data_IF_747045117536
#
_entry.id   IF_747045117536
#
_cell.length_a   1.000
_cell.length_b   1.000
_cell.length_c   1.000
_cell.angle_alpha   90.00
_cell.angle_beta   90.00
_cell.angle_gamma   90.00
#
_symmetry.space_group_name_H-M   'P 1'
#
loop_
_entity.id
_entity.type
_entity.pdbx_description
1 polymer ?
#
# COMPACT_ATOMS: atom_id res chain seq x y z
N UNK A 1 -17.37 8.49 6.67
CA UNK A 1 -16.78 9.95 6.38
C UNK A 1 -15.41 9.56 5.81
N UNK A 2 -14.40 8.77 6.34
CA UNK A 2 -13.18 8.30 5.90
C UNK A 2 -13.37 7.71 3.64
N UNK A 3 -14.31 6.53 3.93
CA UNK A 3 -14.57 6.32 2.00
C UNK A 3 -14.67 7.49 1.47
N UNK A 4 -15.71 8.67 1.79
CA UNK A 4 -16.30 9.71 0.60
C UNK A 4 -15.31 10.57 0.62
N UNK A 5 -14.49 11.09 1.71
CA UNK A 5 -13.28 11.86 1.01
C UNK A 5 -12.41 11.20 0.16
N UNK A 6 -11.87 9.82 0.44
CA UNK A 6 -10.95 9.31 -0.79
C UNK A 6 -11.63 8.93 -1.90
N UNK A 7 -13.25 8.83 -1.93
CA UNK A 7 -13.72 8.99 -3.52
C UNK A 7 -13.77 10.11 -4.08
N UNK A 8 -13.91 10.96 -3.36
CA UNK A 8 -13.34 12.64 -4.05
C UNK A 8 -12.23 13.02 -4.47
N UNK A 9 -11.65 12.38 -4.17
CA UNK A 9 -10.00 12.75 -4.74
C UNK A 9 -9.62 11.76 -5.40
N UNK A 10 -10.22 10.35 -6.08
CA UNK A 10 -10.22 9.93 -7.37
C UNK A 10 -9.95 10.32 -8.92
N UNK A 11 -9.61 9.89 -9.37
CA UNK A 11 -9.36 10.54 -11.15
C UNK A 11 -10.82 10.89 -11.70
N UNK A 12 -11.88 9.23 -11.63
CA UNK A 12 -13.15 9.34 -12.08
C UNK A 12 -14.12 10.78 -11.60
N UNK A 13 -14.22 10.77 -10.54
CA UNK A 13 -14.71 11.72 -9.76
C UNK A 13 -14.09 12.96 -9.90
N UNK A 14 -12.50 13.34 -9.94
CA UNK A 14 -12.54 14.66 -10.31
C UNK A 14 -12.62 15.05 -11.99
N UNK A 15 -12.85 14.13 -12.96
CA UNK A 15 -12.93 14.01 -14.00
C UNK A 15 -14.59 14.87 -14.18
N UNK A 16 -15.56 14.41 -13.24
CA UNK A 16 -17.12 14.33 -13.00
C UNK A 16 -16.93 15.59 -13.17
N UNK A 17 -16.69 16.24 -11.78
CA UNK A 17 -16.46 17.55 -11.62
C UNK A 17 -16.20 18.60 -12.36
N UNK A 18 -14.56 18.23 -13.36
CA UNK A 18 -14.78 19.45 -14.47
C UNK A 18 -15.54 19.60 -15.47
N UNK A 19 -15.99 18.01 -15.57
CA UNK A 19 -17.46 17.84 -16.41
C UNK A 19 -18.51 19.13 -16.35
N UNK A 20 -18.77 18.87 -14.85
CA UNK A 20 -19.85 19.49 -14.59
C UNK A 20 -19.99 20.74 -14.31
N UNK A 21 -18.70 21.59 -14.20
CA UNK A 21 -18.93 22.34 -14.38
C UNK A 21 -18.50 23.60 -15.76
N UNK A 22 -18.03 22.63 -16.91
CA UNK A 22 -17.62 23.08 -18.07
C UNK A 22 -19.99 23.13 -18.49
N UNK A 23 -20.76 21.80 -17.70
CA UNK A 23 -21.84 22.15 -18.25
C UNK A 23 -22.50 23.70 -17.64
N UNK A 24 -22.28 23.64 -16.96
CA UNK A 24 -22.80 24.98 -15.80
C UNK A 24 -22.05 26.45 -16.61
N UNK A 25 -20.85 26.11 -17.27
CA UNK A 25 -20.82 27.14 -17.98
C UNK A 25 -21.30 27.92 -18.77
N UNK A 26 -21.52 29.83 -19.35
CA UNK A 26 -22.82 30.02 -20.08
C UNK A 26 -22.12 30.33 -20.96
N UNK A 27 -20.51 30.49 -20.99
CA UNK A 27 -20.15 31.07 -22.40
C UNK A 27 -19.29 29.47 -23.31
N UNK A 28 -19.83 29.47 -24.51
CA UNK A 28 -19.13 28.54 -25.31
C UNK A 28 -17.66 27.94 -25.18
N UNK A 29 -17.30 29.09 -25.41
CA UNK A 29 -15.51 28.92 -25.23
C UNK A 29 -14.77 28.49 -24.30
N UNK A 30 -15.75 28.97 -22.70
CA UNK A 30 -15.53 28.65 -21.71
C UNK A 30 -15.65 26.34 -21.51
N UNK A 31 -16.88 26.49 -21.85
CA UNK A 31 -17.33 25.15 -21.79
C UNK A 31 -16.06 24.22 -22.83
N UNK A 32 -16.18 24.23 -23.96
CA UNK A 32 -15.00 23.65 -25.45
C UNK A 32 -13.61 23.85 -24.49
N UNK A 33 -13.11 24.31 -23.92
CA UNK A 33 -11.94 24.74 -22.92
C UNK A 33 -11.64 23.68 -22.07
N UNK A 34 -12.75 23.69 -20.82
CA UNK A 34 -12.75 22.77 -19.92
C UNK A 34 -12.87 21.36 -20.22
N UNK A 35 -13.81 21.15 -21.48
CA UNK A 35 -14.04 20.04 -21.95
C UNK A 35 -12.66 18.89 -22.56
N UNK A 36 -11.62 20.28 -23.11
CA UNK A 36 -10.96 19.90 -23.89
C UNK A 36 -9.49 19.30 -22.50
N UNK A 37 -9.51 20.36 -21.37
CA UNK A 37 -9.07 19.84 -20.87
C UNK A 37 -8.75 18.66 -20.03
N UNK A 38 -10.23 18.32 -19.74
CA UNK A 38 -11.07 16.97 -18.64
C UNK A 38 -10.11 16.13 -19.84
N UNK A 39 -10.37 16.09 -20.98
CA UNK A 39 -9.86 15.10 -21.99
C UNK A 39 -8.45 15.12 -22.17
N UNK A 40 -8.03 16.08 -21.98
CA UNK A 40 -6.38 16.02 -21.97
C UNK A 40 -5.82 15.29 -20.96
N UNK A 41 -6.12 15.48 -19.53
CA UNK A 41 -5.78 14.84 -18.33
C UNK A 41 -6.26 13.50 -18.63
N UNK A 42 -7.62 13.55 -19.09
CA UNK A 42 -8.04 12.03 -18.85
C UNK A 42 -7.21 10.94 -19.52
N UNK A 43 -6.96 11.19 -21.23
CA UNK A 43 -5.84 10.94 -21.63
C UNK A 43 -4.48 10.83 -21.46
N UNK A 44 -3.72 11.84 -20.24
CA UNK A 44 -2.32 12.12 -19.90
C UNK A 44 -2.69 10.61 -18.71
N UNK A 45 -3.32 10.64 -17.78
CA UNK A 45 -3.51 9.66 -16.39
C UNK A 45 -3.59 8.31 -16.81
N UNK A 46 -4.45 8.36 -18.39
CA UNK A 46 -4.33 6.66 -18.62
C UNK A 46 -3.14 6.10 -19.21
N UNK A 47 -2.21 6.48 -19.28
CA UNK A 47 -0.67 6.08 -19.42
C UNK A 47 0.18 5.57 -17.92
N UNK A 48 0.20 4.56 -18.32
CA UNK A 48 0.59 4.09 -16.50
C UNK A 48 1.77 4.35 -16.44
N UNK A 49 3.20 4.71 -16.94
CA UNK A 49 4.06 5.54 -17.04
C UNK A 49 4.16 6.76 -16.13
N UNK A 50 2.92 7.44 -16.56
CA UNK A 50 2.73 8.85 -15.59
C UNK A 50 2.43 8.21 -14.55
N UNK A 51 1.91 7.54 -13.63
CA UNK A 51 1.62 6.56 -12.57
C UNK A 51 2.81 5.99 -11.91
N UNK A 52 3.66 5.53 -13.00
CA UNK A 52 5.11 5.38 -12.14
C UNK A 52 5.78 6.66 -11.17
N UNK A 53 5.80 7.51 -13.02
CA UNK A 53 6.60 9.13 -12.51
C UNK A 53 6.29 9.35 -11.23
N UNK A 54 4.63 9.56 -10.70
CA UNK A 54 4.15 10.03 -9.25
C UNK A 54 4.13 8.83 -8.18
N UNK A 55 4.36 7.50 -8.50
CA UNK A 55 4.96 6.51 -7.07
C UNK A 55 6.56 6.99 -7.22
N UNK A 56 7.47 7.54 -7.51
CA UNK A 56 9.08 8.12 -7.72
C UNK A 56 9.22 8.24 -6.08
N UNK A 57 8.63 9.16 -5.60
CA UNK A 57 9.27 9.85 -4.41
C UNK A 57 8.14 8.69 -3.07
N UNK A 58 7.96 7.82 -3.57
CA UNK A 58 7.45 7.05 -2.45
C UNK A 58 8.00 5.76 -2.25
N UNK A 59 8.95 5.95 -2.96
CA UNK A 59 10.32 4.68 -3.24
C UNK A 59 11.64 4.67 -2.84
N UNK A 60 11.69 6.23 -2.99
CA UNK A 60 13.23 6.54 -2.51
C UNK A 60 13.93 7.11 -1.15
N UNK A 61 12.41 7.52 -0.19
CA UNK A 61 13.26 7.84 0.57
C UNK A 61 12.78 6.87 1.91
N UNK A 62 13.08 5.38 1.56
CA UNK A 62 13.37 4.38 2.94
C UNK A 62 14.83 3.41 2.64
N UNK A 63 15.04 2.82 3.62
CA UNK A 63 15.89 2.12 3.23
C UNK A 63 15.64 0.71 3.28
N UNK A 64 16.58 -0.02 1.59
CA UNK A 64 16.01 -1.03 1.38
C UNK A 64 17.14 -1.86 1.61
N UNK A 65 16.97 -3.46 1.19
CA UNK A 65 17.78 -4.42 1.65
C UNK A 65 18.80 -4.39 0.20
N UNK A 66 20.16 -4.42 0.35
CA UNK A 66 20.61 -4.33 -0.99
C UNK A 66 21.19 -5.82 -1.71
N UNK A 67 21.06 -6.15 -3.04
CA UNK A 67 21.22 -7.37 -3.45
C UNK A 67 21.04 -8.26 -2.64
N UNK A 68 19.64 -8.61 -1.66
CA UNK A 68 18.74 -9.64 -1.66
C UNK A 68 20.05 -10.36 -0.11
N UNK A 69 20.76 -9.59 0.38
CA UNK A 69 21.73 -9.20 1.57
C UNK A 69 21.01 -9.42 2.53
N UNK A 70 20.43 -10.69 3.12
CA UNK A 70 19.34 -10.86 4.14
C UNK A 70 20.11 -11.20 5.88
N UNK A 71 21.44 -11.48 5.31
CA UNK A 71 22.26 -11.55 6.45
C UNK A 71 21.85 -10.54 7.79
N UNK A 72 21.76 -9.41 7.61
CA UNK A 72 21.41 -8.37 8.85
C UNK A 72 19.78 -8.60 9.39
N UNK A 73 19.15 -9.28 8.73
CA UNK A 73 17.31 -9.96 9.45
C UNK A 73 17.47 -10.45 10.40
N UNK A 74 16.67 -9.78 11.14
CA UNK A 74 16.35 -10.80 12.61
C UNK A 74 14.64 -11.19 12.39
N UNK A 75 13.79 -11.21 11.86
CA UNK A 75 12.61 -11.04 11.76
C UNK A 75 11.61 -10.48 10.37
N UNK A 76 10.98 -11.03 9.86
CA UNK A 76 9.93 -10.75 9.02
C UNK A 76 9.06 -10.21 9.69
N UNK A 77 8.26 -8.85 9.03
CA UNK A 77 6.69 -8.67 9.37
C UNK A 77 6.13 -8.69 8.01
N UNK A 78 5.00 -9.20 8.12
CA UNK A 78 4.05 -9.11 6.63
C UNK A 78 2.84 -8.20 7.02
N UNK A 79 2.41 -6.90 6.43
CA UNK A 79 1.30 -6.37 6.77
C UNK A 79 0.28 -7.05 5.87
N UNK A 80 -0.71 -7.55 6.54
CA UNK A 80 -1.87 -8.13 4.96
C UNK A 80 -2.35 -7.31 4.57
N UNK A 81 -2.94 -7.40 3.39
CA UNK A 81 -3.74 -6.55 2.35
C UNK A 81 -4.88 -6.77 2.26
N UNK A 82 -5.73 -7.24 2.55
CA UNK A 82 -7.22 -7.41 3.14
C UNK A 82 -7.59 -8.85 2.94
N UNK A 83 -8.83 -9.11 2.86
CA UNK A 83 -9.09 -10.56 2.87
C UNK A 83 -10.76 -10.16 2.04
N UNK A 84 -11.34 -11.32 1.32
CA UNK A 84 -12.57 -11.03 0.46
C UNK A 84 -13.05 -12.66 0.59
N UNK A 85 -15.00 -12.28 0.26
CA UNK A 85 -15.50 -13.97 0.17
C UNK A 85 -15.78 -13.86 -1.00
N UNK A 86 -15.38 -15.62 -1.48
CA UNK A 86 -15.50 -16.06 -2.61
C UNK A 86 -17.11 -16.29 -3.18
N UNK A 87 -17.24 -16.92 -4.18
CA UNK A 87 -18.39 -17.32 -4.46
C UNK A 87 -19.03 -18.38 -3.53
N UNK A 88 -18.12 -19.01 -3.20
CA UNK A 88 -18.64 -20.66 -2.53
C UNK A 88 -19.09 -19.90 -0.48
N UNK A 89 -19.01 -18.57 -0.34
CA UNK A 89 -19.23 -18.35 0.94
C UNK A 89 -17.83 -18.22 1.53
N UNK A 90 -16.39 -18.85 1.54
CA UNK A 90 -15.48 -18.77 2.10
C UNK A 90 -14.56 -17.33 2.18
N UNK A 91 -13.96 -17.05 3.30
CA UNK A 91 -12.87 -16.05 3.02
C UNK A 91 -11.77 -16.68 2.80
N UNK A 92 -10.83 -15.60 2.14
CA UNK A 92 -9.70 -16.03 1.64
C UNK A 92 -8.74 -14.37 1.64
N UNK A 93 -7.56 -14.70 1.73
CA UNK A 93 -6.67 -13.80 1.80
C UNK A 93 -6.49 -13.10 0.61
N UNK A 94 -6.49 -11.49 -0.13
CA UNK A 94 -6.41 -10.97 -0.70
C UNK A 94 -5.42 -11.36 -1.76
N UNK A 95 -5.48 -11.05 -3.49
CA UNK A 95 -4.47 -11.03 -4.09
C UNK A 95 -2.93 -10.20 -3.16
N UNK A 96 -3.08 -9.22 -2.89
CA UNK A 96 -2.14 -8.84 -2.22
C UNK A 96 -1.61 -8.89 -1.02
N UNK A 97 -1.93 -10.07 0.13
CA UNK A 97 -1.82 -10.27 0.90
C UNK A 97 -0.96 -11.91 0.40
N UNK A 98 -1.27 -12.53 -0.48
CA UNK A 98 -0.91 -13.34 -1.16
C UNK A 98 0.85 -13.34 -1.72
N UNK A 99 0.72 -12.36 -2.27
CA UNK A 99 2.10 -11.61 -3.58
C UNK A 99 3.16 -11.59 -1.94
N UNK A 100 2.63 -10.73 -0.83
CA UNK A 100 3.32 -10.69 0.17
C UNK A 100 3.79 -11.57 1.02
N UNK A 101 2.96 -12.84 1.30
CA UNK A 101 3.23 -14.03 1.75
C UNK A 101 4.76 -14.93 1.25
N UNK A 102 4.48 -14.59 -0.20
CA UNK A 102 4.74 -15.71 -1.18
C UNK A 102 6.32 -14.63 -1.18
N UNK A 103 6.73 -13.32 -0.67
CA UNK A 103 8.01 -12.99 -0.61
C UNK A 103 8.70 -13.07 0.72
N UNK A 104 7.74 -13.26 1.59
CA UNK A 104 8.00 -13.62 2.77
C UNK A 104 8.99 -14.88 3.07
N UNK A 105 7.85 -16.39 2.13
CA UNK A 105 8.64 -17.49 1.99
C UNK A 105 9.94 -17.55 1.22
N UNK A 106 9.94 -16.71 0.46
CA UNK A 106 11.43 -16.30 -0.65
C UNK A 106 12.10 -16.35 0.15
N UNK A 107 11.75 -15.56 1.17
CA UNK A 107 13.39 -14.92 2.37
C UNK A 107 13.56 -15.99 3.47
N UNK A 108 12.40 -16.59 3.70
CA UNK A 108 12.50 -17.83 4.53
C UNK A 108 13.01 -18.99 4.51
N UNK A 109 13.22 -19.15 3.03
CA UNK A 109 14.07 -20.09 2.21
C UNK A 109 15.21 -20.14 2.56
N UNK A 110 15.75 -18.77 2.67
CA UNK A 110 17.19 -17.89 2.57
C UNK A 110 18.12 -18.14 4.29
N UNK A 111 17.06 -17.33 4.53
CA UNK A 111 17.04 -17.42 6.25
C UNK A 111 16.16 -17.90 7.39
N UNK A 112 16.46 -18.82 7.97
CA UNK A 112 15.19 -19.12 9.01
C UNK A 112 15.38 -18.51 10.03
N UNK A 113 14.14 -17.47 9.90
CA UNK A 113 14.07 -16.23 11.21
C UNK A 113 12.19 -16.43 11.15
N UNK A 114 11.72 -15.58 12.71
CA UNK A 114 10.78 -15.44 13.25
C UNK A 114 9.72 -14.80 12.38
N UNK A 115 8.66 -15.25 12.03
CA UNK A 115 7.22 -14.73 10.62
C UNK A 115 6.71 -14.15 11.44
N UNK A 116 6.42 -13.14 11.22
CA UNK A 116 5.21 -12.06 11.84
C UNK A 116 4.15 -11.82 10.64
N UNK A 117 2.84 -11.91 10.66
CA UNK A 117 1.86 -11.79 10.07
C UNK A 117 1.02 -10.40 11.30
N UNK A 118 0.55 -9.61 10.47
CA UNK A 118 0.01 -8.10 11.05
C UNK A 118 -1.45 -8.06 10.27
N UNK A 119 -3.03 -7.95 11.09
CA UNK A 119 -3.80 -7.87 10.28
C UNK A 119 -4.98 -8.21 11.07
N UNK A 120 -5.43 -7.37 11.64
CA UNK A 120 -6.77 -7.36 12.00
C UNK A 120 -8.01 -7.83 11.84
N UNK A 121 -9.67 -7.66 12.53
CA UNK A 121 -10.56 -7.76 11.75
C UNK A 121 -11.08 -6.62 10.93
N UNK A 122 -11.39 -6.52 9.63
CA UNK A 122 -11.35 -5.43 8.88
C UNK A 122 -13.18 -5.66 8.08
N UNK A 123 -13.52 -6.57 8.30
CA UNK A 123 -14.68 -7.23 7.56
C UNK A 123 -15.27 -7.85 8.98
N UNK A 124 -16.78 -7.44 8.63
CA UNK A 124 -18.10 -7.97 9.63
C UNK A 124 -18.42 -9.81 9.18
N UNK A 125 -18.19 -10.52 10.46
CA UNK A 125 -18.12 -11.63 10.45
C UNK A 125 -17.25 -12.62 9.80
N UNK A 126 -16.21 -11.76 9.65
CA UNK A 126 -14.77 -12.26 9.18
C UNK A 126 -14.20 -12.80 10.04
N UNK A 127 -12.89 -13.70 9.64
CA UNK A 127 -11.99 -13.91 10.88
C UNK A 127 -10.06 -12.86 10.44
N UNK A 128 -9.88 -12.66 11.26
CA UNK A 128 -8.76 -11.87 11.49
C UNK A 128 -8.26 -11.68 10.15
N UNK A 129 -7.67 -10.84 9.55
CA UNK A 129 -6.60 -10.78 8.19
C UNK A 129 -5.20 -11.86 8.71
N UNK A 130 -4.57 -11.59 9.80
CA UNK A 130 -3.51 -12.24 10.01
C UNK A 130 -3.96 -13.83 10.49
N UNK A 131 -5.01 -14.56 10.91
CA UNK A 131 -5.01 -15.41 11.70
C UNK A 131 -5.72 -16.35 10.27
N UNK A 132 -6.60 -16.00 9.44
CA UNK A 132 -6.85 -16.55 7.74
C UNK A 132 -5.45 -16.83 7.39
N UNK A 133 -4.84 -15.71 7.20
CA UNK A 133 -3.16 -16.06 6.34
C UNK A 133 -2.63 -16.80 6.59
N UNK A 134 -2.30 -17.22 8.04
CA UNK A 134 -1.47 -17.95 8.51
C UNK A 134 -2.22 -19.43 8.67
N UNK A 135 -3.41 -19.56 8.63
CA UNK A 135 -4.63 -21.06 8.04
C UNK A 135 -3.81 -21.10 6.95
N UNK A 136 -4.38 -20.31 6.12
CA UNK A 136 -4.78 -20.59 4.51
C UNK A 136 -3.31 -20.40 3.55
N UNK A 137 -2.18 -20.46 4.35
CA UNK A 137 -0.77 -20.78 3.60
C UNK A 137 -0.13 -21.57 4.40
N UNK A 138 -0.72 -22.39 5.63
CA UNK A 138 -0.02 -23.77 6.59
C UNK A 138 1.50 -23.15 7.41
N UNK A 139 1.22 -21.77 7.98
CA UNK A 139 2.42 -21.02 8.76
C UNK A 139 2.03 -21.11 10.10
N UNK A 140 2.20 -22.53 10.98
CA UNK A 140 1.96 -22.43 11.95
C UNK A 140 2.74 -22.22 13.12
N UNK A 141 3.97 -22.11 12.91
CA UNK A 141 4.81 -21.35 13.31
C UNK A 141 5.19 -19.46 13.48
N UNK A 142 4.50 -19.32 12.79
CA UNK A 142 4.15 -17.61 12.79
C UNK A 142 3.56 -16.99 13.90
N UNK A 143 3.94 -15.80 14.06
CA UNK A 143 3.34 -15.26 15.09
C UNK A 143 2.40 -13.75 14.23
N UNK A 144 1.44 -14.20 15.23
CA UNK A 144 0.08 -13.26 14.40
C UNK A 144 0.01 -12.15 15.41
N UNK A 145 -0.04 -10.67 14.65
CA UNK A 145 -0.88 -9.70 15.40
C UNK A 145 -2.39 -9.37 14.79
N UNK A 146 -3.32 -9.79 15.49
CA UNK A 146 -4.73 -9.61 14.50
C UNK A 146 -5.58 -8.70 15.13
N UNK A 147 -5.04 -7.20 16.10
CA UNK A 147 -5.64 -6.37 16.41
C UNK A 147 -6.08 -4.99 15.86
N UNK A 148 -4.77 -4.83 14.71
CA UNK A 148 -4.76 -3.74 14.10
C UNK A 148 -5.74 -3.71 12.84
N UNK A 149 -6.34 -2.17 13.08
CA UNK A 149 -7.01 -1.95 12.09
C UNK A 149 -6.78 -0.56 10.69
N UNK A 150 -5.17 -0.76 11.16
CA UNK A 150 -4.47 0.28 10.17
C UNK A 150 -3.24 -0.39 10.89
N UNK A 151 -2.15 0.19 10.18
CA UNK A 151 -0.95 0.52 9.88
C UNK A 151 -0.07 1.06 10.80
N UNK A 152 -0.61 2.12 11.56
CA UNK A 152 0.07 2.82 13.06
C UNK A 152 -0.75 1.83 13.98
N UNK A 153 -1.55 1.34 14.07
CA UNK A 153 -2.15 0.23 14.76
C UNK A 153 -1.17 -1.06 15.11
N UNK A 154 -0.88 -1.45 13.39
CA UNK A 154 -0.03 -2.50 13.32
C UNK A 154 1.27 -2.07 13.93
N UNK A 155 1.86 -0.97 13.42
CA UNK A 155 3.14 -0.47 14.16
C UNK A 155 3.45 -0.09 15.92
N UNK A 156 2.07 0.14 16.55
CA UNK A 156 1.95 0.28 17.78
C UNK A 156 2.15 -1.12 18.45
N UNK A 157 1.09 -1.93 17.89
CA UNK A 157 0.79 -3.20 18.76
C UNK A 157 2.05 -3.91 18.44
N UNK A 158 3.09 -3.95 17.25
CA UNK A 158 4.48 -4.68 17.38
C UNK A 158 5.57 -4.16 18.07
N UNK A 159 5.59 -2.58 18.54
CA UNK A 159 6.67 -2.17 19.07
C UNK A 159 7.19 -2.81 20.28
N UNK A 160 6.27 -3.70 20.96
CA UNK A 160 7.25 -4.52 22.13
C UNK A 160 7.83 -6.06 21.23
N UNK A 161 7.23 -6.29 20.26
CA UNK A 161 8.56 -7.46 19.39
C UNK A 161 9.66 -6.41 18.83
N UNK A 162 9.26 -5.32 18.58
CA UNK A 162 10.57 -4.46 17.79
C UNK A 162 11.96 -4.62 19.08
N UNK A 163 11.37 -4.13 20.39
CA UNK A 163 12.54 -3.95 21.42
C UNK A 163 12.67 -5.17 21.61
N UNK A 164 12.02 -6.31 21.65
CA UNK A 164 12.77 -7.49 22.35
C UNK A 164 13.72 -8.05 21.43
N UNK A 165 13.19 -8.27 20.01
CA UNK A 165 14.60 -8.76 18.99
C UNK A 165 15.08 -7.60 18.60
N UNK A 166 16.16 -7.36 19.47
CA UNK A 166 17.23 -6.20 18.62
C UNK A 166 17.73 -6.65 17.40
N UNK A 167 17.58 -5.52 16.63
CA UNK A 167 18.03 -6.14 15.14
C UNK A 167 17.33 -5.30 13.72
N UNK A 168 17.56 -5.98 12.62
CA UNK A 168 16.87 -5.12 11.79
C UNK A 168 15.23 -6.06 11.58
N UNK A 169 14.08 -5.40 10.93
CA UNK A 169 12.95 -6.57 10.82
C UNK A 169 12.44 -5.98 9.45
N UNK A 170 13.06 -6.92 8.24
CA UNK A 170 12.21 -6.94 7.22
C UNK A 170 10.59 -6.54 7.18
N UNK A 171 10.38 -5.69 6.76
CA UNK A 171 8.83 -4.86 6.72
C UNK A 171 8.82 -5.48 5.20
N UNK A 172 7.25 -6.30 4.97
CA UNK A 172 6.86 -6.53 3.45
C UNK A 172 5.87 -6.18 3.23
N UNK A 173 5.51 -5.07 2.10
CA UNK A 173 3.86 -4.67 2.34
C UNK A 173 3.75 -4.40 0.39
N UNK A 174 3.18 -3.79 -0.09
CA UNK A 174 3.11 -3.52 -1.29
C UNK A 174 4.02 -1.63 -1.44
N UNK A 175 4.63 -1.70 -2.57
CA UNK A 175 5.46 -0.73 -2.87
C UNK A 175 4.68 0.80 -3.10
N UNK A 176 3.17 1.11 -3.44
CA UNK A 176 2.81 2.14 -3.01
C UNK A 176 2.77 2.21 -1.47
N UNK A 177 2.34 1.53 -0.23
CA UNK A 177 2.32 1.37 0.99
C UNK A 177 3.51 1.35 1.27
N UNK A 178 4.32 1.37 0.72
CA UNK A 178 6.38 0.99 1.62
C UNK A 178 6.77 2.27 2.48
N UNK A 179 6.28 3.74 1.58
CA UNK A 179 7.30 4.36 2.55
C UNK A 179 5.93 5.00 3.71
N UNK A 180 4.55 4.87 3.76
CA UNK A 180 3.95 5.26 5.20
C UNK A 180 4.04 3.77 5.95
N UNK A 181 4.46 2.75 5.60
CA UNK A 181 4.79 1.63 6.57
C UNK A 181 5.99 1.64 7.04
N UNK A 182 6.81 2.24 6.41
CA UNK A 182 8.22 2.12 6.97
C UNK A 182 8.60 3.31 7.85
N UNK A 183 8.03 4.67 7.58
CA UNK A 183 7.95 5.71 8.85
C UNK A 183 6.98 5.92 9.48
N UNK A 184 6.18 4.35 9.68
CA UNK A 184 5.54 4.38 10.88
C UNK A 184 5.72 3.08 11.68
N UNK A 185 6.23 2.35 11.44
CA UNK A 185 7.26 1.40 12.04
C UNK A 185 8.32 2.15 12.87
N UNK A 186 9.22 3.09 11.71
CA UNK A 186 10.79 3.75 12.41
C UNK A 186 9.71 4.57 13.53
N UNK A 187 8.64 5.47 13.75
CA UNK A 187 8.48 6.27 14.37
C UNK A 187 7.60 5.66 15.56
N UNK A 188 7.71 4.48 15.69
CA UNK A 188 7.91 3.40 16.57
C UNK A 188 8.65 2.92 17.24
N UNK A 189 9.85 3.43 16.99
CA UNK A 189 10.78 2.64 17.61
C UNK A 189 11.53 1.19 16.94
N UNK A 190 10.72 0.79 15.72
CA UNK A 190 11.15 -0.20 14.75
C UNK A 190 12.16 -0.19 13.92
N UNK A 191 13.31 -0.96 14.29
CA UNK A 191 14.43 -0.76 13.20
C UNK A 191 13.90 -1.36 11.64
N UNK A 192 13.02 -0.85 11.33
CA UNK A 192 12.63 -1.74 9.36
C UNK A 192 13.40 -1.29 8.18
N UNK A 193 13.29 -2.47 7.52
CA UNK A 193 14.63 -2.57 6.29
C UNK A 193 12.66 -3.08 5.06
N UNK A 194 13.00 -2.18 3.84
CA UNK A 194 12.04 -3.06 2.77
C UNK A 194 13.25 -3.76 1.77
N UNK A 195 12.07 -4.48 1.04
CA UNK A 195 12.62 -5.10 -0.22
C UNK A 195 13.14 -4.08 -1.34
N UNK A 196 13.71 -4.49 -1.79
CA UNK A 196 14.20 -3.03 -3.13
C UNK A 196 13.52 -3.67 -4.01
N UNK A 197 12.12 -2.27 -4.27
CA UNK A 197 10.91 -2.82 -5.15
C UNK A 197 11.29 -1.54 -6.63
N UNK A 198 12.33 -2.14 -7.37
CA UNK A 198 12.58 -1.15 -8.19
C UNK A 198 11.54 -1.05 -9.48
N UNK A 199 11.14 0.26 -9.55
CA UNK A 199 10.08 0.26 -10.49
C UNK A 199 10.76 0.23 -11.95
N UNK A 200 10.59 -0.94 -12.74
CA UNK A 200 10.75 -1.26 -13.74
C UNK A 200 10.09 -0.82 -14.81
N UNK A 201 10.39 0.29 -15.82
CA UNK A 201 9.64 0.24 -16.96
C UNK A 201 9.75 -0.62 -17.90
N UNK A 202 8.79 -0.58 -18.60
CA UNK A 202 8.30 -1.90 -19.62
C UNK A 202 7.82 -1.20 -20.76
N UNK A 203 7.89 -1.35 -21.90
CA UNK A 203 7.22 -0.75 -23.53
C UNK A 203 5.64 -0.34 -23.47
N UNK A 204 5.10 -1.41 -22.90
CA UNK A 204 3.33 -1.39 -22.56
C UNK A 204 2.95 -0.03 -21.18
N UNK A 205 4.20 0.28 -20.79
CA UNK A 205 3.83 1.59 -19.66
C UNK A 205 3.48 2.93 -20.39
N UNK A 206 3.63 3.03 -22.17
CA UNK A 206 3.22 4.07 -22.71
C UNK A 206 2.27 3.61 -23.61
N UNK A 207 1.66 2.61 -23.21
CA UNK A 207 -0.09 2.64 -24.01
C UNK A 207 -0.86 2.86 -23.07
N UNK A 208 -1.73 3.65 -23.79
CA UNK A 208 -3.24 4.14 -22.60
C UNK A 208 -4.10 3.17 -22.11
N UNK A 209 -4.57 2.66 -20.95
CA UNK A 209 -5.30 1.85 -20.80
C UNK A 209 -5.69 1.90 -18.66
N UNK A 210 -6.25 1.19 -18.66
CA UNK A 210 -6.64 1.68 -17.63
C UNK A 210 -6.01 1.45 -15.62
N UNK A 211 -4.63 0.91 -16.26
CA UNK A 211 -3.37 0.49 -15.03
C UNK A 211 -2.88 1.98 -14.78
N UNK A 212 -3.35 2.92 -15.50
CA UNK A 212 -2.49 4.20 -15.35
C UNK A 212 -3.38 4.63 -14.42
N UNK A 213 -4.68 4.71 -14.60
CA UNK A 213 -5.97 5.38 -13.33
C UNK A 213 -5.43 4.98 -12.51
N UNK A 214 -5.32 3.53 -12.13
CA UNK A 214 -5.52 2.28 -11.00
C UNK A 214 -4.28 3.07 -10.40
N UNK A 215 -2.97 3.17 -10.72
CA UNK A 215 -1.50 3.77 -10.39
C UNK A 215 -1.65 4.82 -9.73
N UNK A 216 -2.24 5.99 -10.53
CA UNK A 216 -2.31 7.33 -10.01
C UNK A 216 -3.74 7.22 -8.36
N UNK A 217 -4.38 6.58 -8.81
CA UNK A 217 -5.23 6.83 -7.51
C UNK A 217 -4.82 5.89 -6.56
N UNK A 218 -3.77 5.05 -6.74
CA UNK A 218 -2.83 4.12 -5.32
C UNK A 218 -2.06 5.13 -4.96
N UNK A 219 -1.64 5.98 -5.59
CA UNK A 219 -0.47 6.81 -5.34
C UNK A 219 -0.87 8.01 -4.42
N UNK A 220 -2.35 8.66 -5.13
CA UNK A 220 -2.67 9.71 -4.58
C UNK A 220 -3.13 9.37 -3.21
N UNK A 221 -3.75 7.67 -3.16
CA UNK A 221 -4.21 7.05 -1.55
C UNK A 221 -2.73 7.31 -0.60
N UNK A 222 -2.12 6.65 -1.01
CA UNK A 222 -0.73 6.85 -0.38
C UNK A 222 -0.69 8.11 -0.22
N UNK A 223 -0.41 9.14 -0.68
CA UNK A 223 0.28 10.52 -0.39
C UNK A 223 -1.02 11.25 0.71
N UNK A 224 -2.35 11.15 0.74
CA UNK A 224 -3.11 11.16 1.23
C UNK A 224 -3.02 10.68 3.04
N UNK A 225 -3.07 9.23 2.81
CA UNK A 225 -2.29 8.80 3.76
C UNK A 225 -1.56 9.20 5.15
N UNK A 226 -0.24 9.85 4.34
CA UNK A 226 1.21 9.73 4.86
C UNK A 226 0.94 11.29 5.23
N UNK A 227 -0.16 12.43 4.08
CA UNK A 227 -0.18 13.42 4.86
C UNK A 227 -1.09 13.77 6.24
N UNK A 228 -2.36 12.80 6.23
CA UNK A 228 -2.91 12.71 7.34
C UNK A 228 -2.05 11.72 8.74
N UNK A 229 -1.31 11.09 8.30
CA UNK A 229 -0.33 10.33 9.65
C UNK A 229 1.03 11.85 9.83
N UNK A 230 0.77 12.42 9.03
CA UNK A 230 1.81 13.91 9.64
C UNK A 230 1.16 14.96 10.86
N UNK A 231 0.02 15.02 10.20
CA UNK A 231 -1.14 16.10 10.45
C UNK A 231 -1.77 15.38 12.12
N UNK A 232 -1.55 13.93 12.23
CA UNK A 232 -2.29 13.61 13.37
C UNK A 232 -1.19 12.97 14.42
N UNK A 233 0.32 13.54 13.78
CA UNK A 233 1.19 13.10 14.98
C UNK A 233 1.53 11.47 14.80
N UNK A 234 1.13 10.86 14.07
CA UNK A 234 1.65 9.55 13.55
C UNK A 234 2.86 8.83 13.19
N UNK A 235 3.36 9.78 12.41
CA UNK A 235 4.40 9.67 11.65
C UNK A 235 5.32 10.82 12.36
N UNK A 236 6.68 10.61 11.89
CA UNK A 236 7.72 11.61 12.10
C UNK A 236 8.57 11.56 10.89
N UNK A 237 9.34 12.31 10.17
CA UNK A 237 9.85 13.10 9.38
C UNK A 237 11.46 12.70 10.03
N UNK A 238 12.35 11.82 9.28
CA UNK A 238 13.59 11.76 10.45
C UNK A 238 14.69 12.46 9.07
#
# INVERSE_FOLDING_TARGET
>A
MKQVILTIFTLPFIFLIIHLFGLLASRPKTKLKLFSIALFISLVCSFPIIGKFIQLPLNLFYNKIKDNNYSEINSIIVLTGGIYKNTLGDWLPSNSTEKRIFLAKKVLNKKNVPLIISGGFTQKDAPSEAALTRTYFNLSSSIIEQNSLNTYQSALNLKQYCSKYKGKFLLITDKYHALRSFLTFKSQNCDVVLLNNAINIKAHDFIPNLKGYDRINKAIYEYLGLLYYLITFKIYLF
#
